data_IF_554335462453
#
_entry.id   IF_554335462453
#
_cell.length_a   1.000
_cell.length_b   1.000
_cell.length_c   1.000
_cell.angle_alpha   90.00
_cell.angle_beta   90.00
_cell.angle_gamma   90.00
#
_symmetry.space_group_name_H-M   'P 1'
#
loop_
_entity.id
_entity.type
_entity.pdbx_description
1 polymer ?
#
# COMPACT_ATOMS: atom_id res chain seq x y z
N UNK A 1 -2.89 -32.25 1.62
CA UNK A 1 -1.90 -30.66 0.55
C UNK A 1 -3.22 -29.86 1.38
N UNK A 2 -2.93 -28.65 2.32
CA UNK A 2 -3.80 -27.35 2.50
C UNK A 2 -3.66 -26.47 0.86
N UNK A 3 -4.86 -26.44 0.27
CA UNK A 3 -5.13 -25.52 -0.58
C UNK A 3 -4.13 -24.67 -0.33
N UNK A 4 -3.30 -23.92 -0.89
CA UNK A 4 -3.21 -21.99 -0.85
C UNK A 4 -4.38 -21.41 -1.24
N UNK A 5 -4.62 -20.45 -0.34
CA UNK A 5 -5.39 -19.63 -0.82
C UNK A 5 -5.33 -18.75 -1.77
N UNK A 6 -6.20 -18.59 -2.25
CA UNK A 6 -6.51 -17.50 -3.67
C UNK A 6 -5.89 -15.96 -3.27
N UNK A 7 -5.05 -15.01 -3.89
CA UNK A 7 -4.97 -13.87 -3.71
C UNK A 7 -6.78 -13.37 -3.50
N UNK A 8 -7.69 -13.41 -4.21
CA UNK A 8 -8.63 -13.19 -4.35
C UNK A 8 -9.59 -13.36 -2.86
N UNK A 9 -9.66 -14.94 -1.85
CA UNK A 9 -10.14 -15.22 -1.48
C UNK A 9 -9.55 -14.26 0.62
N UNK A 10 -7.91 -13.84 -0.22
CA UNK A 10 -7.19 -12.84 0.53
C UNK A 10 -7.94 -11.58 0.39
N UNK A 11 -8.81 -10.92 -0.52
CA UNK A 11 -8.88 -9.58 -0.90
C UNK A 11 -10.71 -9.72 -0.25
N UNK A 12 -11.21 -10.68 -0.51
CA UNK A 12 -12.62 -10.27 0.35
C UNK A 12 -13.01 -10.67 1.47
N UNK A 13 -11.88 -11.36 2.27
CA UNK A 13 -11.56 -11.08 3.64
C UNK A 13 -11.66 -9.85 4.41
N UNK A 14 -10.06 -9.24 3.55
CA UNK A 14 -10.32 -7.84 4.10
C UNK A 14 -11.23 -6.92 3.76
N UNK A 15 -12.11 -7.43 3.03
CA UNK A 15 -13.14 -6.17 2.61
C UNK A 15 -14.10 -6.20 3.60
N UNK A 16 -14.43 -7.83 4.23
CA UNK A 16 -15.21 -8.35 4.74
C UNK A 16 -15.01 -7.30 6.57
N UNK A 17 -13.58 -7.50 6.67
CA UNK A 17 -13.35 -7.02 7.82
C UNK A 17 -13.41 -5.21 8.12
N UNK A 18 -13.12 -4.89 7.16
CA UNK A 18 -13.04 -3.13 6.45
C UNK A 18 -14.60 -3.04 6.58
N UNK A 19 -15.43 -3.31 5.96
CA UNK A 19 -16.98 -3.19 6.29
C UNK A 19 -17.63 -3.85 7.41
N UNK A 20 -16.73 -4.12 8.19
CA UNK A 20 -17.97 -4.95 9.47
C UNK A 20 -18.41 -3.40 10.40
N UNK A 21 -17.23 -2.42 10.68
CA UNK A 21 -17.87 -1.07 11.23
C UNK A 21 -19.10 -0.34 10.42
N UNK A 22 -19.42 -0.50 9.17
CA UNK A 22 -20.53 0.60 8.23
C UNK A 22 -21.55 -0.39 8.44
N UNK A 23 -22.24 0.70 8.48
CA UNK A 23 -23.94 0.40 8.78
C UNK A 23 -24.69 1.07 7.54
N UNK A 24 -24.23 1.80 7.23
CA UNK A 24 -25.06 2.66 6.48
C UNK A 24 -24.11 2.92 4.61
N UNK A 25 -24.95 3.04 3.66
CA UNK A 25 -24.44 3.68 2.20
C UNK A 25 -23.58 4.60 2.48
N UNK A 26 -24.55 5.46 3.31
CA UNK A 26 -23.91 6.98 3.52
C UNK A 26 -22.57 7.06 4.14
N UNK A 27 -22.27 5.94 4.55
CA UNK A 27 -21.03 5.71 5.96
C UNK A 27 -19.80 5.44 4.27
N UNK A 28 -19.99 4.36 3.18
CA UNK A 28 -19.35 3.79 2.66
C UNK A 28 -19.01 4.65 1.23
N UNK A 29 -20.27 5.39 0.74
CA UNK A 29 -20.53 5.97 -0.96
C UNK A 29 -20.53 7.40 -0.82
N UNK A 30 -20.41 8.11 0.64
CA UNK A 30 -20.83 9.26 1.12
C UNK A 30 -20.02 10.50 0.37
N UNK A 31 -19.83 11.57 0.42
CA UNK A 31 -18.69 13.09 -0.02
C UNK A 31 -17.84 12.95 0.99
N UNK A 32 -17.78 12.08 2.41
CA UNK A 32 -16.77 12.06 3.34
C UNK A 32 -16.80 9.86 3.69
N UNK A 33 -17.23 9.58 3.12
CA UNK A 33 -17.39 8.27 2.94
C UNK A 33 -16.03 7.15 2.96
N UNK A 34 -16.05 6.45 3.39
CA UNK A 34 -14.78 5.37 3.50
C UNK A 34 -14.09 5.55 2.10
N UNK A 35 -15.12 5.10 0.66
CA UNK A 35 -14.40 4.68 -0.63
C UNK A 35 -13.28 5.73 -1.10
N UNK A 36 -13.94 7.62 -0.44
CA UNK A 36 -13.29 8.54 -0.94
C UNK A 36 -12.30 8.84 0.15
N UNK A 37 -11.78 8.46 1.66
CA UNK A 37 -10.89 7.64 2.51
C UNK A 37 -9.93 7.11 1.60
N UNK A 38 -10.21 5.43 1.43
CA UNK A 38 -9.79 4.92 0.75
C UNK A 38 -9.00 5.55 -0.75
N UNK A 39 -9.10 5.61 -1.23
CA UNK A 39 -8.76 6.10 -2.38
C UNK A 39 -7.59 7.06 -2.31
N UNK A 40 -8.06 8.25 -1.32
CA UNK A 40 -7.03 9.11 -1.01
C UNK A 40 -5.33 8.64 -0.14
N UNK A 41 -5.84 7.59 0.20
CA UNK A 41 -5.07 6.44 1.28
C UNK A 41 -3.82 6.30 -0.01
N UNK A 42 -4.35 5.28 -0.89
CA UNK A 42 -3.94 4.31 -2.21
C UNK A 42 -3.15 5.76 -2.87
N UNK A 43 -4.09 6.36 -3.20
CA UNK A 43 -3.32 7.68 -4.29
C UNK A 43 -1.86 7.97 -3.09
N UNK A 44 -1.74 8.43 -1.72
CA UNK A 44 -0.87 8.78 -1.28
C UNK A 44 -0.17 7.73 -0.98
N UNK A 45 0.18 6.57 -1.03
CA UNK A 45 0.83 5.55 -0.89
C UNK A 45 1.69 5.45 -1.95
N UNK A 46 1.14 5.25 -3.13
CA UNK A 46 1.57 5.35 -4.64
C UNK A 46 2.49 6.69 -4.72
N UNK A 47 1.78 7.83 -4.44
CA UNK A 47 2.89 8.58 -4.58
C UNK A 47 3.88 8.86 -4.05
N UNK A 48 3.98 7.98 -2.16
CA UNK A 48 4.74 8.59 -1.57
C UNK A 48 5.83 6.99 -2.21
N UNK A 49 5.34 5.76 -2.49
CA UNK A 49 6.37 4.81 -3.21
C UNK A 49 6.98 5.28 -4.43
N UNK A 50 6.59 6.31 -5.12
CA UNK A 50 7.48 7.00 -6.01
C UNK A 50 8.22 7.68 -5.84
N UNK A 51 8.29 9.05 -4.82
CA UNK A 51 9.24 9.39 -4.34
C UNK A 51 10.31 8.58 -3.63
N UNK A 52 10.01 7.63 -2.98
CA UNK A 52 10.96 6.89 -2.25
C UNK A 52 11.96 5.81 -3.09
N UNK A 53 11.03 5.19 -4.36
CA UNK A 53 12.15 4.94 -5.29
C UNK A 53 13.05 6.00 -5.70
N UNK A 54 12.37 6.91 -6.12
CA UNK A 54 13.66 8.08 -7.00
C UNK A 54 14.65 8.82 -5.85
N UNK A 55 14.16 8.16 -4.60
CA UNK A 55 15.43 8.52 -3.78
C UNK A 55 16.37 7.72 -3.16
N UNK A 56 16.19 6.03 -3.37
CA UNK A 56 16.66 5.14 -3.62
C UNK A 56 17.74 4.58 -4.72
N UNK A 57 17.45 5.70 -5.64
CA UNK A 57 18.23 5.95 -6.84
C UNK A 57 19.91 6.46 -6.45
N UNK A 58 19.88 6.59 -4.96
CA UNK A 58 21.26 7.07 -4.71
C UNK A 58 22.49 5.99 -4.87
N UNK A 59 22.91 5.32 -5.29
CA UNK A 59 24.02 4.40 -5.53
C UNK A 59 24.45 4.01 -4.41
N UNK A 60 24.87 2.66 -3.59
CA UNK A 60 25.89 2.63 -2.30
C UNK A 60 26.96 3.23 -3.02
N UNK A 61 27.58 4.45 -2.02
CA UNK A 61 28.97 5.28 -1.96
C UNK A 61 30.30 3.82 -2.18
N UNK A 62 30.70 3.76 -3.53
CA UNK A 62 31.30 2.85 -3.82
C UNK A 62 32.46 2.78 -2.66
N UNK A 63 32.71 1.77 -2.13
CA UNK A 63 34.00 1.82 -1.10
C UNK A 63 35.39 2.01 -1.84
N UNK A 64 35.65 3.09 -2.07
CA UNK A 64 36.89 3.80 -2.55
C UNK A 64 38.41 2.92 -1.91
N UNK A 65 38.09 1.80 -2.15
CA UNK A 65 39.57 0.98 -1.96
C UNK A 65 40.76 1.51 -2.14
N UNK A 66 41.33 3.03 -1.54
CA UNK A 66 42.62 3.34 -1.60
C UNK A 66 43.25 2.01 -0.63
N UNK A 67 44.23 1.14 -1.63
CA UNK A 67 45.73 0.57 -1.43
C UNK A 67 46.59 1.57 -1.60
N UNK A 68 47.62 1.92 -0.51
CA UNK A 68 48.72 2.65 -1.00
C UNK A 68 49.71 1.23 -1.09
N UNK A 69 50.46 1.91 -2.67
CA UNK A 69 51.77 0.75 -2.92
C UNK A 69 52.83 1.80 -2.49
#
# INVERSE_FOLDING_TARGET
MPRRRRPEDQVNQLLDELLADYSSPEQILGKQGLLKQLTKQVVERALQAELSHHLQMRVPTEKVSWEPR
#
